data_IF_678024712059
#
_entry.id   IF_678024712059
#
_cell.length_a   1.000
_cell.length_b   1.000
_cell.length_c   1.000
_cell.angle_alpha   90.00
_cell.angle_beta   90.00
_cell.angle_gamma   90.00
#
_symmetry.space_group_name_H-M   'P 1'
#
loop_
_entity.id
_entity.type
_entity.pdbx_description
1 polymer ?
#
# COMPACT_ATOMS: atom_id res chain seq x y z
N UNK A 1 -17.70 -15.20 8.48
CA UNK A 1 -18.37 -16.31 7.72
C UNK A 1 -18.37 -15.40 6.40
N UNK A 2 -18.51 -17.03 5.42
CA UNK A 2 -18.35 -16.68 3.64
C UNK A 2 -19.92 -17.07 2.98
N UNK A 3 -20.94 -16.22 3.01
CA UNK A 3 -22.24 -16.47 2.63
C UNK A 3 -22.51 -16.88 1.17
N UNK A 4 -23.01 -17.34 0.63
CA UNK A 4 -22.93 -17.64 -0.86
C UNK A 4 -23.80 -16.73 -1.42
N UNK A 5 -24.36 -16.54 -2.88
CA UNK A 5 -24.63 -15.50 -3.66
C UNK A 5 -25.91 -15.75 -2.70
N UNK A 6 -26.79 -16.73 -3.17
CA UNK A 6 -28.02 -16.81 -2.87
C UNK A 6 -28.29 -16.32 -1.06
N UNK A 7 -27.51 -16.87 -0.12
CA UNK A 7 -27.75 -16.37 1.13
C UNK A 7 -27.84 -14.97 1.05
N UNK A 8 -26.56 -14.39 0.40
CA UNK A 8 -26.64 -13.07 0.40
C UNK A 8 -27.73 -12.30 0.02
N UNK A 9 -28.35 -13.14 -0.98
CA UNK A 9 -29.92 -12.21 -1.95
C UNK A 9 -31.11 -12.50 -0.57
N UNK A 10 -30.91 -13.30 -0.09
CA UNK A 10 -31.91 -13.56 1.13
C UNK A 10 -32.02 -12.79 2.40
N UNK A 11 -30.30 -12.43 2.63
CA UNK A 11 -30.52 -11.16 3.58
C UNK A 11 -31.36 -9.84 3.48
N UNK A 12 -31.54 -9.74 1.84
CA UNK A 12 -32.48 -8.30 1.25
C UNK A 12 -33.83 -8.84 1.30
N UNK A 13 -34.60 -8.76 2.33
CA UNK A 13 -36.07 -8.54 2.16
C UNK A 13 -36.58 -7.62 1.93
N UNK A 14 -38.01 -7.69 2.13
CA UNK A 14 -38.86 -6.44 2.11
C UNK A 14 -38.93 -5.66 3.11
N UNK A 15 -38.69 -6.03 4.36
CA UNK A 15 -38.05 -5.02 5.36
C UNK A 15 -36.94 -3.97 5.70
N UNK A 16 -35.85 -4.55 4.28
CA UNK A 16 -34.75 -3.86 3.91
C UNK A 16 -34.11 -2.67 3.00
N UNK A 17 -33.82 -1.67 3.42
CA UNK A 17 -33.45 -0.70 2.66
C UNK A 17 -32.22 -0.76 2.12
N UNK A 18 -31.69 -1.47 0.98
CA UNK A 18 -30.35 -1.00 0.60
C UNK A 18 -30.05 0.33 0.22
N UNK A 19 -28.71 0.59 0.58
CA UNK A 19 -27.82 2.24 0.47
C UNK A 19 -27.03 1.65 -0.11
N UNK A 20 -26.64 2.41 -1.44
CA UNK A 20 -25.68 2.19 -2.17
C UNK A 20 -24.76 3.92 -1.76
N UNK A 21 -23.83 3.93 -1.36
CA UNK A 21 -22.66 5.13 -1.33
C UNK A 21 -21.46 5.31 -1.99
N UNK A 22 -21.43 5.94 -2.62
CA UNK A 22 -20.25 6.15 -3.26
C UNK A 22 -18.88 7.50 -2.60
N UNK A 23 -18.11 6.75 -2.15
CA UNK A 23 -16.82 7.07 -0.89
C UNK A 23 -16.20 8.11 -1.82
N UNK A 24 -15.77 9.45 -1.55
CA UNK A 24 -15.14 10.80 -1.67
C UNK A 24 -14.09 11.04 -0.74
N UNK A 25 -13.08 11.48 -0.95
CA UNK A 25 -12.26 12.01 0.19
C UNK A 25 -12.87 13.15 1.40
N UNK A 26 -13.82 13.78 0.88
CA UNK A 26 -14.60 14.79 1.31
C UNK A 26 -15.40 14.56 1.47
N UNK A 27 -16.77 14.66 0.48
CA UNK A 27 -17.88 14.21 0.15
C UNK A 27 -18.50 13.08 -0.29
N UNK A 28 -19.23 12.32 0.32
CA UNK A 28 -20.13 10.50 -0.03
C UNK A 28 -21.04 11.06 -0.90
N UNK A 29 -21.70 10.24 -1.49
CA UNK A 29 -22.75 10.23 -2.62
C UNK A 29 -23.84 8.99 -2.08
N UNK A 30 -25.04 8.93 -1.68
CA UNK A 30 -25.73 7.96 -1.44
C UNK A 30 -27.01 8.11 -1.91
N UNK A 31 -27.58 6.76 -2.30
CA UNK A 31 -29.17 6.87 -2.47
C UNK A 31 -29.60 5.10 -1.86
N UNK A 32 -30.65 5.39 -2.03
CA UNK A 32 -31.74 4.34 -1.08
C UNK A 32 -32.70 3.41 -2.26
N UNK A 33 -32.81 2.22 -1.91
CA UNK A 33 -33.94 1.47 -2.70
C UNK A 33 -34.21 0.21 -2.15
N UNK A 34 -35.66 -0.13 -2.04
CA UNK A 34 -36.02 -1.82 -1.56
C UNK A 34 -35.37 -2.45 -2.16
N UNK A 35 -35.74 -3.84 -1.76
CA UNK A 35 -35.67 -5.20 -2.29
C UNK A 35 -35.35 -5.37 -3.54
N UNK A 36 -36.25 -5.28 -4.59
CA UNK A 36 -36.64 -5.14 -5.59
C UNK A 36 -36.01 -4.18 -6.49
N UNK A 37 -34.78 -3.43 -6.14
CA UNK A 37 -33.89 -2.31 -6.68
C UNK A 37 -35.37 -1.16 -6.92
N UNK A 38 -35.98 -0.89 -6.69
CA UNK A 38 -37.18 0.05 -6.66
C UNK A 38 -36.36 1.38 -5.69
N UNK A 39 -36.12 2.25 -6.42
CA UNK A 39 -35.32 3.81 -5.98
C UNK A 39 -36.57 4.03 -5.10
N UNK A 40 -36.28 4.55 -3.41
CA UNK A 40 -37.05 5.23 -2.90
C UNK A 40 -36.21 6.72 -2.67
N UNK A 41 -35.31 7.11 -2.99
CA UNK A 41 -34.54 8.66 -3.03
C UNK A 41 -35.03 9.09 -4.66
N UNK A 42 -35.89 10.27 -4.26
CA UNK A 42 -35.75 11.14 -5.39
C UNK A 42 -34.62 12.03 -5.83
N UNK A 43 -33.39 12.09 -5.24
CA UNK A 43 -32.32 13.15 -5.31
C UNK A 43 -30.98 12.06 -4.88
N UNK A 44 -29.72 12.37 -5.08
CA UNK A 44 -28.93 11.84 -4.36
C UNK A 44 -28.46 12.62 -2.93
N UNK A 45 -28.53 12.06 -1.77
CA UNK A 45 -28.20 12.27 -0.74
C UNK A 45 -26.56 13.03 -0.28
N UNK A 46 -26.20 13.53 -0.28
CA UNK A 46 -24.64 14.16 0.05
C UNK A 46 -24.43 14.41 1.16
N UNK A 47 -23.28 13.97 1.92
CA UNK A 47 -22.79 14.30 3.28
C UNK A 47 -20.78 14.06 3.14
N UNK A 48 -20.76 15.11 4.20
CA UNK A 48 -19.26 15.67 4.24
C UNK A 48 -18.59 13.98 5.04
N UNK A 49 -17.69 13.52 5.17
CA UNK A 49 -16.39 12.48 5.54
C UNK A 49 -15.97 13.49 7.10
N UNK A 50 -16.57 13.88 7.75
CA UNK A 50 -16.92 13.99 9.14
C UNK A 50 -17.81 13.28 9.90
N UNK A 51 -18.02 13.99 11.27
CA UNK A 51 -19.33 13.31 12.38
C UNK A 51 -20.19 13.86 12.14
N UNK A 52 -20.50 15.21 11.51
CA UNK A 52 -21.33 16.16 11.13
C UNK A 52 -22.25 15.33 10.09
N UNK A 53 -21.44 14.97 8.92
CA UNK A 53 -21.65 14.35 7.89
C UNK A 53 -22.31 13.04 8.07
N UNK A 54 -22.07 11.92 8.86
CA UNK A 54 -22.37 10.66 9.26
C UNK A 54 -23.35 10.65 10.41
N UNK A 55 -23.55 11.90 11.03
CA UNK A 55 -25.14 11.77 11.93
C UNK A 55 -26.25 12.06 10.78
N UNK A 56 -25.98 13.67 10.05
CA UNK A 56 -26.78 13.54 9.08
C UNK A 56 -27.19 12.43 8.30
N UNK A 57 -25.81 11.99 7.69
CA UNK A 57 -26.43 10.39 6.87
C UNK A 57 -27.15 9.25 7.92
N UNK A 58 -27.02 9.34 8.97
CA UNK A 58 -27.34 8.47 9.93
C UNK A 58 -28.95 8.43 10.15
N UNK A 59 -29.05 9.91 10.09
CA UNK A 59 -30.63 10.61 10.52
C UNK A 59 -31.41 10.29 9.46
N UNK A 60 -30.95 10.82 8.50
CA UNK A 60 -31.66 10.15 6.82
C UNK A 60 -31.98 8.72 6.79
N UNK A 61 -31.35 7.78 7.27
CA UNK A 61 -31.13 6.00 6.50
C UNK A 61 -32.63 6.07 7.80
N UNK A 62 -32.55 6.93 8.93
CA UNK A 62 -33.54 6.11 10.34
C UNK A 62 -35.34 6.96 9.50
N UNK A 63 -35.11 8.21 8.70
CA UNK A 63 -35.76 8.70 8.40
C UNK A 63 -36.31 7.61 7.03
N UNK A 64 -35.62 7.16 6.16
CA UNK A 64 -36.16 6.66 5.31
C UNK A 64 -37.03 5.35 5.50
N UNK A 65 -35.95 4.80 6.64
CA UNK A 65 -36.85 3.43 7.54
C UNK A 65 -38.21 3.57 7.74
N UNK A 66 -38.45 4.72 8.22
CA UNK A 66 -39.77 5.54 8.95
C UNK A 66 -41.10 5.55 7.63
N UNK A 67 -40.15 6.60 6.74
CA UNK A 67 -41.64 6.23 5.75
C UNK A 67 -41.55 5.62 4.75
N UNK A 68 -41.05 4.55 5.16
CA UNK A 68 -41.31 3.86 3.95
C UNK A 68 -41.49 2.01 4.83
N UNK A 69 -41.85 2.05 5.80
CA UNK A 69 -41.81 1.25 6.83
C UNK A 69 -41.24 -0.37 6.97
N UNK A 70 -39.99 -0.04 6.88
CA UNK A 70 -38.52 -0.47 6.75
C UNK A 70 -38.03 -0.84 8.23
N UNK A 71 -37.28 -1.74 8.81
CA UNK A 71 -36.99 -2.54 10.04
C UNK A 71 -35.05 -2.55 9.87
N UNK A 72 -34.76 -2.73 8.78
CA UNK A 72 -33.44 -3.24 8.12
C UNK A 72 -32.86 -2.44 7.27
N UNK A 73 -31.70 -2.17 7.24
CA UNK A 73 -30.32 -1.60 6.13
C UNK A 73 -29.55 -2.31 6.68
N UNK A 74 -29.15 -2.61 4.92
CA UNK A 74 -27.82 -2.63 3.95
C UNK A 74 -27.28 -1.59 3.29
N UNK A 75 -26.07 -1.42 4.28
CA UNK A 75 -25.59 -0.38 3.32
C UNK A 75 -24.03 -0.57 2.36
N UNK A 76 -24.32 -0.48 1.27
CA UNK A 76 -22.88 -0.74 0.05
C UNK A 76 -21.79 -0.07 -0.01
N UNK A 77 -20.86 0.23 -0.71
CA UNK A 77 -19.76 1.06 -0.49
C UNK A 77 -18.88 0.72 -1.88
N UNK A 78 -18.35 1.39 -2.72
CA UNK A 78 -17.06 0.50 -3.03
C UNK A 78 -15.83 1.10 -2.42
N UNK A 79 -14.73 0.19 -1.89
CA UNK A 79 -13.43 0.01 -0.86
C UNK A 79 -12.52 1.46 -1.66
N UNK A 80 -12.98 2.75 -1.93
CA UNK A 80 -11.86 3.91 -2.82
C UNK A 80 -10.72 3.65 -1.49
N UNK A 81 -9.27 3.46 -2.51
CA UNK A 81 -8.60 4.32 -1.33
C UNK A 81 -8.59 3.87 0.55
N UNK A 82 -8.78 4.64 0.92
CA UNK A 82 -8.73 4.34 2.51
C UNK A 82 -9.81 5.44 3.38
N UNK A 83 -10.17 6.05 2.37
CA UNK A 83 -11.57 6.98 2.99
C UNK A 83 -12.84 6.51 3.57
N UNK A 84 -12.87 5.10 3.09
CA UNK A 84 -14.39 4.13 3.86
C UNK A 84 -13.81 3.75 4.73
N UNK A 85 -12.36 3.64 5.61
CA UNK A 85 -12.60 3.30 6.68
C UNK A 85 -13.12 4.01 8.23
N UNK A 86 -13.19 5.47 7.82
CA UNK A 86 -13.59 5.98 9.09
C UNK A 86 -15.43 6.15 9.03
N UNK A 87 -16.16 6.73 7.73
CA UNK A 87 -17.46 5.92 7.35
C UNK A 87 -17.89 4.29 8.01
N UNK A 88 -16.74 3.19 8.10
CA UNK A 88 -16.98 2.22 8.30
C UNK A 88 -17.05 1.58 9.76
N UNK A 89 -16.34 2.77 10.24
CA UNK A 89 -15.88 2.51 11.51
C UNK A 89 -17.62 3.19 12.44
N UNK A 90 -18.13 4.33 11.62
CA UNK A 90 -18.92 4.81 12.14
C UNK A 90 -20.17 3.81 11.87
N UNK A 91 -20.00 3.71 10.78
CA UNK A 91 -21.79 2.70 10.16
C UNK A 91 -21.41 1.45 11.67
N UNK A 92 -20.62 0.73 11.45
CA UNK A 92 -20.35 -0.44 12.91
C UNK A 92 -20.77 -0.03 14.08
N UNK A 93 -20.03 1.02 14.65
CA UNK A 93 -20.31 1.36 15.92
C UNK A 93 -21.97 1.61 16.15
N UNK A 94 -22.81 2.43 15.32
CA UNK A 94 -23.99 2.15 14.59
C UNK A 94 -24.93 1.14 14.64
N UNK A 95 -23.92 -0.07 14.78
CA UNK A 95 -24.98 -1.58 14.99
C UNK A 95 -25.83 -1.90 13.42
N UNK A 96 -24.88 -1.09 11.90
CA UNK A 96 -25.56 -1.22 11.05
C UNK A 96 -24.67 -1.72 10.34
N UNK A 97 -25.11 -2.65 9.27
CA UNK A 97 -24.31 -3.25 8.26
C UNK A 97 -23.91 -3.14 7.14
N UNK A 98 -22.70 -2.85 7.07
CA UNK A 98 -21.83 -2.51 6.24
C UNK A 98 -21.21 -3.69 5.10
N UNK A 99 -21.55 -3.50 3.63
CA UNK A 99 -20.85 -4.48 2.63
C UNK A 99 -19.92 -3.98 1.63
N UNK A 100 -19.12 -4.39 0.82
CA UNK A 100 -18.09 -4.30 0.12
C UNK A 100 -18.42 -4.54 -1.38
N UNK A 101 -18.63 -3.71 -2.53
CA UNK A 101 -18.97 -4.17 -3.80
C UNK A 101 -17.66 -4.05 -4.13
N UNK A 102 -16.94 -5.16 -5.28
CA UNK A 102 -15.88 -5.30 -6.06
C UNK A 102 -16.17 -4.16 -6.83
N UNK A 103 -15.13 -3.10 -7.09
CA UNK A 103 -14.79 -1.98 -8.05
C UNK A 103 -14.89 -2.30 -9.63
N UNK A 104 -14.76 -3.19 -9.70
CA UNK A 104 -14.49 -4.21 -11.06
C UNK A 104 -15.53 -4.57 -11.68
N UNK A 105 -16.30 -4.67 -10.73
CA UNK A 105 -17.72 -5.00 -11.15
C UNK A 105 -18.56 -3.74 -11.23
N UNK A 106 -18.19 -2.74 -10.52
CA UNK A 106 -19.07 -1.29 -10.44
C UNK A 106 -19.07 -1.10 -11.97
N UNK A 107 -17.31 -0.84 -12.39
CA UNK A 107 -16.68 -0.31 -13.63
C UNK A 107 -17.41 -1.06 -14.68
N UNK A 108 -17.68 -2.20 -14.45
CA UNK A 108 -18.35 -3.44 -15.48
C UNK A 108 -20.08 -3.13 -16.31
N UNK A 109 -20.81 -2.80 -15.03
CA UNK A 109 -22.20 -2.73 -14.71
C UNK A 109 -22.60 -1.30 -15.17
N UNK A 110 -21.29 -0.06 -14.75
CA UNK A 110 -21.73 1.09 -15.32
C UNK A 110 -21.13 1.21 -16.82
N UNK A 111 -20.36 0.38 -17.50
CA UNK A 111 -20.38 0.35 -19.06
C UNK A 111 -21.49 -0.34 -19.74
N UNK A 112 -22.11 -1.03 -18.91
CA UNK A 112 -23.68 -1.72 -19.71
C UNK A 112 -24.92 -1.27 -19.46
N UNK A 113 -24.62 -0.26 -18.55
CA UNK A 113 -25.73 0.57 -18.15
C UNK A 113 -26.03 1.81 -18.59
N UNK A 114 -25.05 2.48 -19.72
CA UNK A 114 -24.19 3.55 -19.93
C UNK A 114 -23.67 3.64 -21.50
N UNK A 115 -24.27 4.05 -22.72
CA UNK A 115 -23.47 4.18 -23.73
C UNK A 115 -22.88 5.64 -23.42
N UNK A 116 -23.14 6.36 -22.41
CA UNK A 116 -23.09 7.67 -22.52
C UNK A 116 -20.88 7.60 -21.18
N UNK A 117 -19.76 8.34 -21.90
CA UNK A 117 -18.53 8.49 -21.11
C UNK A 117 -18.91 9.08 -20.17
N UNK A 118 -20.22 10.49 -19.58
CA UNK A 118 -19.95 11.24 -18.71
C UNK A 118 -20.12 10.65 -17.21
N UNK A 119 -18.87 10.72 -16.80
CA UNK A 119 -18.82 10.71 -15.19
C UNK A 119 -19.50 11.47 -14.70
N UNK A 120 -21.03 10.60 -14.44
CA UNK A 120 -21.88 11.38 -12.87
C UNK A 120 -21.97 10.84 -12.21
N UNK A 121 -21.34 11.26 -10.74
CA UNK A 121 -21.30 11.02 -8.99
C UNK A 121 -22.65 10.70 -8.84
N UNK A 122 -23.42 11.00 -8.96
CA UNK A 122 -24.90 10.47 -9.23
C UNK A 122 -25.33 9.34 -9.32
N UNK A 123 -24.31 8.47 -10.38
CA UNK A 123 -24.85 7.11 -11.08
C UNK A 123 -23.86 5.92 -10.22
N UNK A 124 -23.25 6.55 -9.18
CA UNK A 124 -22.14 5.32 -8.77
C UNK A 124 -22.94 4.82 -7.44
N UNK A 125 -23.74 5.47 -6.78
CA UNK A 125 -24.64 4.80 -5.45
C UNK A 125 -25.36 4.32 -5.82
N UNK A 126 -26.25 4.31 -7.17
CA UNK A 126 -27.26 3.38 -7.84
C UNK A 126 -26.68 1.99 -8.15
N UNK A 127 -25.74 1.95 -8.43
CA UNK A 127 -24.63 1.34 -9.35
C UNK A 127 -24.35 0.22 -8.47
N UNK A 128 -24.03 0.77 -7.31
CA UNK A 128 -23.69 -0.15 -6.09
C UNK A 128 -24.46 -0.85 -4.86
N UNK A 129 -25.90 0.35 -5.05
CA UNK A 129 -27.33 -0.51 -4.18
C UNK A 129 -27.35 -1.81 -5.17
N UNK A 130 -27.73 -1.83 -6.64
CA UNK A 130 -27.61 -2.87 -7.48
C UNK A 130 -26.98 -4.21 -7.04
N UNK A 131 -25.77 -4.14 -7.29
CA UNK A 131 -24.70 -5.03 -6.80
C UNK A 131 -25.30 -5.91 -5.29
N UNK A 132 -25.68 -4.73 -4.85
CA UNK A 132 -25.69 -5.17 -3.50
C UNK A 132 -27.38 -6.02 -3.07
N UNK A 133 -28.37 -5.63 -3.82
CA UNK A 133 -29.45 -6.37 -4.09
C UNK A 133 -29.19 -7.76 -4.71
N UNK A 134 -28.69 -7.73 -5.91
CA UNK A 134 -27.79 -9.29 -6.41
C UNK A 134 -26.93 -9.57 -5.71
N UNK A 135 -26.61 -9.49 -4.27
CA UNK A 135 -26.11 -10.44 -3.56
C UNK A 135 -24.36 -10.66 -3.72
N UNK A 136 -24.17 -9.26 -4.73
CA UNK A 136 -22.54 -9.16 -5.53
C UNK A 136 -21.78 -8.35 -4.43
N UNK A 137 -21.68 -8.96 -3.11
CA UNK A 137 -20.74 -8.16 -2.03
C UNK A 137 -20.21 -8.84 -1.76
N UNK A 138 -18.87 -8.84 -1.01
CA UNK A 138 -18.75 -8.90 0.53
C UNK A 138 -18.41 -8.18 1.43
N UNK A 139 -18.37 -8.98 2.83
CA UNK A 139 -18.61 -8.68 4.47
C UNK A 139 -17.22 -7.92 4.25
N UNK A 140 -16.69 -6.63 5.01
CA UNK A 140 -15.21 -6.50 5.25
C UNK A 140 -14.92 -7.01 7.17
N UNK A 141 -13.49 -7.53 6.71
CA UNK A 141 -12.94 -7.81 7.72
C UNK A 141 -12.39 -6.60 8.42
N UNK A 142 -13.22 -6.21 9.59
CA UNK A 142 -12.10 -4.76 9.85
C UNK A 142 -11.35 -5.29 11.54
N UNK A 143 -10.34 -5.50 11.50
CA UNK A 143 -10.07 -6.01 13.05
C UNK A 143 -9.55 -5.37 14.30
N UNK A 144 -9.73 -5.53 15.34
CA UNK A 144 -9.89 -4.65 16.12
C UNK A 144 -8.62 -4.97 17.43
N UNK A 145 -8.56 -4.15 18.14
CA UNK A 145 -7.40 -4.60 19.04
C UNK A 145 -6.28 -4.95 18.86
N UNK A 146 -5.59 -5.83 19.04
CA UNK A 146 -4.32 -6.55 19.06
C UNK A 146 -4.29 -6.55 17.18
N UNK A 147 -5.12 -7.45 16.84
CA UNK A 147 -4.51 -7.51 15.22
C UNK A 147 -4.97 -6.39 14.64
N UNK A 148 -6.25 -5.37 14.69
CA UNK A 148 -5.38 -4.20 13.76
C UNK A 148 -4.24 -3.64 13.85
N UNK A 149 -3.63 -3.65 15.51
CA UNK A 149 -1.91 -2.98 15.59
C UNK A 149 -1.20 -4.22 14.68
N UNK A 150 -1.51 -5.47 14.51
CA UNK A 150 -0.46 -6.22 13.82
C UNK A 150 -1.13 -6.06 12.29
N UNK A 151 -2.19 -5.46 11.72
CA UNK A 151 -2.38 -5.69 10.31
C UNK A 151 -1.86 -4.25 9.89
N UNK A 152 -1.64 -3.20 10.99
CA UNK A 152 -0.88 -1.76 10.81
C UNK A 152 0.81 -2.15 10.71
N UNK A 153 1.06 -2.70 11.84
CA UNK A 153 2.41 -3.22 11.42
C UNK A 153 3.15 -4.09 10.36
N UNK A 154 2.67 -5.43 9.90
CA UNK A 154 2.38 -6.34 8.88
C UNK A 154 2.73 -4.88 7.48
N UNK A 155 1.64 -3.94 7.28
CA UNK A 155 1.89 -3.19 6.01
C UNK A 155 2.51 -2.19 6.18
N UNK A 156 3.08 -1.17 7.37
CA UNK A 156 4.06 -0.70 7.23
C UNK A 156 5.41 -1.47 6.88
N UNK A 157 5.58 -2.76 7.62
CA UNK A 157 6.72 -3.40 7.10
C UNK A 157 6.85 -3.89 5.50
N UNK A 158 5.67 -4.54 5.22
CA UNK A 158 5.73 -4.63 3.78
C UNK A 158 5.84 -3.25 2.58
N UNK A 159 5.83 -2.21 3.14
CA UNK A 159 6.10 -0.76 2.02
C UNK A 159 7.58 -0.42 2.47
N UNK A 160 8.23 -0.75 3.76
CA UNK A 160 9.44 -0.59 4.22
C UNK A 160 10.38 -1.38 3.55
N UNK A 161 9.73 -2.33 3.54
CA UNK A 161 10.57 -3.72 2.67
C UNK A 161 10.37 -3.45 1.08
N UNK A 162 9.28 -3.29 0.49
CA UNK A 162 9.72 -2.61 -0.83
C UNK A 162 10.65 -1.59 -0.73
N UNK A 163 10.74 -0.21 -0.37
CA UNK A 163 11.74 0.69 -0.74
C UNK A 163 13.02 -0.03 -0.32
N UNK A 164 13.13 -0.88 0.36
CA UNK A 164 14.57 -1.29 0.77
C UNK A 164 14.69 -2.06 -0.36
N UNK A 165 13.98 -2.73 -0.98
CA UNK A 165 14.69 -3.86 -2.24
C UNK A 165 14.56 -2.85 -3.48
N UNK A 166 13.84 -1.46 -3.30
CA UNK A 166 14.40 -0.68 -4.56
C UNK A 166 15.49 0.16 -4.35
N UNK A 167 15.64 0.38 -3.27
CA UNK A 167 17.22 1.33 -3.21
C UNK A 167 18.45 0.28 -3.06
N UNK A 168 18.40 -1.42 -2.71
CA UNK A 168 18.98 -2.42 -3.61
C UNK A 168 19.48 -2.48 -4.64
N UNK A 169 18.25 -2.71 -5.60
CA UNK A 169 18.28 -2.82 -6.83
C UNK A 169 19.17 -1.84 -7.45
N UNK A 170 18.90 -0.48 -6.80
CA UNK A 170 19.55 0.97 -7.40
C UNK A 170 21.06 1.30 -7.47
N UNK A 171 21.86 0.37 -6.09
CA UNK A 171 23.00 0.68 -5.95
C UNK A 171 23.25 -0.68 -7.27
N UNK A 172 22.64 -2.06 -6.93
CA UNK A 172 23.14 -3.11 -8.08
C UNK A 172 23.08 -2.18 -9.88
N UNK A 173 22.68 -1.85 -10.00
CA UNK A 173 22.47 -1.23 -11.47
C UNK A 173 23.57 -0.14 -11.06
N UNK A 174 23.43 0.40 -10.55
CA UNK A 174 24.75 1.71 -9.91
C UNK A 174 26.04 0.76 -10.62
N UNK A 175 26.37 -0.42 -9.48
CA UNK A 175 27.75 -1.11 -9.44
C UNK A 175 27.97 -1.74 -11.49
N UNK A 176 26.92 -2.45 -11.53
CA UNK A 176 26.71 -2.84 -12.66
C UNK A 176 27.25 -1.81 -13.99
N UNK A 177 27.02 -0.30 -13.88
CA UNK A 177 27.78 0.47 -14.75
C UNK A 177 28.82 0.84 -14.18
N UNK A 178 29.23 0.91 -13.29
CA UNK A 178 30.85 1.61 -12.60
C UNK A 178 31.58 0.75 -11.88
N UNK A 179 31.28 -0.06 -11.75
CA UNK A 179 32.18 -1.21 -10.83
C UNK A 179 31.21 -2.95 -10.74
N UNK A 180 31.00 -3.78 -12.61
CA UNK A 180 30.41 -4.82 -12.51
C UNK A 180 31.13 -5.92 -11.67
N UNK A 181 32.67 -5.88 -11.66
CA UNK A 181 33.41 -6.91 -11.01
C UNK A 181 33.06 -6.99 -9.53
N UNK A 182 32.48 -5.69 -8.59
CA UNK A 182 31.99 -5.92 -7.39
C UNK A 182 31.13 -7.09 -6.75
N UNK A 183 29.93 -6.61 -7.88
CA UNK A 183 28.47 -7.98 -8.01
C UNK A 183 28.98 -9.30 -8.13
N UNK A 184 30.52 -10.14 -8.57
CA UNK A 184 30.93 -11.04 -8.56
C UNK A 184 31.47 -11.18 -7.34
N UNK A 185 32.20 -10.81 -6.64
CA UNK A 185 33.03 -10.62 -5.63
C UNK A 185 32.32 -11.13 -4.16
N UNK A 186 31.20 -10.56 -4.03
CA UNK A 186 30.34 -11.17 -3.17
C UNK A 186 28.39 -11.61 -2.81
N UNK A 187 28.68 -12.79 -2.22
CA UNK A 187 27.39 -12.78 -2.58
C UNK A 187 26.00 -11.80 -2.38
N UNK A 188 26.75 -11.11 -1.39
CA UNK A 188 25.63 -10.08 -1.13
C UNK A 188 26.68 -8.49 -1.05
N UNK A 189 26.35 -7.88 -1.78
CA UNK A 189 26.81 -5.89 -1.93
C UNK A 189 26.70 -5.31 -0.89
N UNK A 190 25.36 -5.65 0.47
CA UNK A 190 24.94 -5.09 1.27
C UNK A 190 25.60 -5.60 2.69
N UNK A 191 26.31 -6.22 2.48
CA UNK A 191 27.50 -6.63 4.27
C UNK A 191 28.32 -5.06 4.07
N UNK A 192 27.81 -4.86 5.54
CA UNK A 192 28.37 -4.19 6.27
C UNK A 192 30.04 -3.67 5.99
N UNK A 193 30.61 -4.64 5.85
CA UNK A 193 31.76 -4.71 5.26
C UNK A 193 32.36 -4.34 3.67
N UNK A 194 31.36 -4.25 3.21
CA UNK A 194 31.48 -3.78 1.66
C UNK A 194 31.04 -2.68 1.27
N UNK A 195 29.81 -2.43 2.21
CA UNK A 195 29.49 -0.74 2.20
C UNK A 195 30.29 0.18 2.53
N UNK A 196 31.09 -0.37 3.55
CA UNK A 196 32.29 0.36 4.28
C UNK A 196 32.84 0.90 3.32
N UNK A 197 33.68 0.18 2.00
CA UNK A 197 34.58 0.64 1.53
C UNK A 197 33.67 1.14 0.46
N UNK A 198 32.72 1.36 -0.19
CA UNK A 198 31.35 1.54 -1.61
C UNK A 198 31.78 3.28 -1.07
N UNK A 199 31.55 3.47 0.65
CA UNK A 199 31.82 4.88 1.49
C UNK A 199 32.88 5.71 0.64
N UNK A 200 33.90 4.79 0.82
CA UNK A 200 35.16 5.87 0.60
C UNK A 200 35.58 5.28 -0.67
N UNK A 201 35.26 4.53 -1.49
CA UNK A 201 36.30 4.32 -2.60
C UNK A 201 34.99 3.89 -3.38
N UNK A 202 34.04 4.27 -4.06
CA UNK A 202 32.75 3.79 -4.68
C UNK A 202 33.51 3.69 -6.07
N UNK A 203 34.55 4.03 -7.06
CA UNK A 203 34.82 3.95 -7.95
C UNK A 203 36.07 3.39 -8.24
N UNK A 204 36.44 2.00 -9.10
CA UNK A 204 38.06 1.41 -9.43
C UNK A 204 38.95 2.48 -8.72
N UNK A 205 39.22 3.00 -9.44
CA UNK A 205 40.35 4.19 -9.03
C UNK A 205 40.37 4.68 -7.95
N UNK A 206 39.39 4.35 -7.04
CA UNK A 206 39.60 4.73 -5.79
C UNK A 206 40.16 3.72 -4.94
N UNK A 207 39.18 2.45 -5.10
CA UNK A 207 40.39 1.49 -4.49
C UNK A 207 41.12 1.30 -5.18
N UNK A 208 41.90 1.13 -6.27
CA UNK A 208 43.00 1.24 -6.26
C UNK A 208 43.96 1.93 -5.73
N UNK A 209 43.68 3.89 -5.33
CA UNK A 209 44.16 4.83 -5.02
C UNK A 209 44.56 4.04 -3.69
N UNK A 210 43.42 3.51 -2.79
CA UNK A 210 43.52 2.77 -1.36
C UNK A 210 44.66 1.89 -1.12
N UNK A 211 44.13 0.52 -2.44
CA UNK A 211 45.54 -0.66 -2.07
C UNK A 211 44.93 -1.17 -0.98
N UNK A 212 45.82 -2.40 -0.87
CA UNK A 212 45.14 -3.34 -0.04
C UNK A 212 44.96 -2.69 1.70
N UNK A 213 45.66 -1.97 2.23
CA UNK A 213 46.01 -1.32 3.30
C UNK A 213 45.34 -0.45 3.79
N UNK A 214 45.01 0.60 2.36
CA UNK A 214 43.62 1.67 2.77
C UNK A 214 42.61 0.81 2.83
N UNK A 215 42.31 -0.25 2.61
CA UNK A 215 40.70 -1.35 2.85
C UNK A 215 41.08 -1.88 4.06
N UNK A 216 41.86 -2.94 4.62
CA UNK A 216 42.13 -3.06 5.59
C UNK A 216 42.17 -2.15 7.00
N UNK A 217 42.11 -1.29 6.61
CA UNK A 217 42.34 0.14 7.39
C UNK A 217 40.71 0.74 7.95
N UNK A 218 39.81 0.86 6.99
CA UNK A 218 38.53 1.07 6.73
C UNK A 218 37.50 0.18 7.40
N UNK A 219 38.28 -1.43 7.81
CA UNK A 219 37.38 -2.23 8.54
C UNK A 219 38.21 -2.41 9.81
N UNK A 220 39.60 -2.15 10.21
CA UNK A 220 39.96 -1.81 11.09
C UNK A 220 39.28 -1.10 12.22
N UNK A 221 39.23 0.76 11.49
CA UNK A 221 39.11 2.04 11.84
C UNK A 221 37.28 1.46 12.77
N UNK A 222 36.40 0.97 11.87
CA UNK A 222 35.06 0.52 11.78
C UNK A 222 35.12 -0.57 12.84
N UNK A 223 35.83 -1.14 13.86
CA UNK A 223 36.22 -2.31 14.37
C UNK A 223 35.90 -3.47 14.03
N UNK A 224 35.61 -3.85 12.78
CA UNK A 224 35.18 -4.86 11.95
C UNK A 224 35.84 -5.83 12.20
N UNK A 225 35.21 -7.45 12.25
CA UNK A 225 36.19 -8.58 12.51
C UNK A 225 35.41 -9.75 11.99
N UNK A 226 36.17 -11.00 11.78
CA UNK A 226 35.34 -12.29 11.34
C UNK A 226 35.52 -12.37 9.09
N UNK A 227 35.21 -13.68 8.80
CA UNK A 227 35.73 -13.66 7.22
C UNK A 227 35.26 -13.00 6.36
N UNK A 228 34.60 -11.76 6.46
CA UNK A 228 34.13 -10.77 5.93
C UNK A 228 35.42 -9.68 5.48
N UNK A 229 36.39 -9.32 7.00
CA UNK A 229 37.65 -8.68 6.62
C UNK A 229 39.00 -8.93 6.69
N UNK A 230 39.07 -9.77 5.53
CA UNK A 230 40.27 -10.42 5.70
C UNK A 230 41.53 -10.16 4.64
N UNK A 231 42.68 -9.97 4.27
CA UNK A 231 44.04 -9.38 3.89
C UNK A 231 43.80 -9.72 2.31
N UNK A 232 43.20 -11.22 2.19
CA UNK A 232 43.01 -11.69 0.53
C UNK A 232 41.80 -11.25 0.27
N UNK A 233 40.79 -11.05 0.97
CA UNK A 233 39.45 -9.82 0.10
C UNK A 233 40.38 -8.82 -0.52
N UNK A 234 40.88 -8.00 0.88
CA UNK A 234 41.14 -7.23 0.02
C UNK A 234 42.13 -7.02 -1.32
N UNK A 235 42.87 -7.85 -1.14
CA UNK A 235 44.06 -8.35 -2.16
C UNK A 235 42.89 -8.53 -3.37
N UNK A 236 41.95 -9.39 -3.82
CA UNK A 236 40.87 -9.56 -4.36
C UNK A 236 39.59 -8.45 -4.70
N UNK A 237 39.65 -7.45 -3.81
CA UNK A 237 38.95 -6.30 -4.20
C UNK A 237 39.66 -5.37 -4.96
N UNK A 238 40.84 -5.22 -4.64
CA UNK A 238 42.40 -4.43 -5.48
C UNK A 238 42.65 -4.73 -6.95
N UNK A 239 42.50 -6.27 -7.18
CA UNK A 239 42.86 -6.86 -8.13
C UNK A 239 41.72 -6.98 -8.90
N UNK A 240 40.42 -6.67 -8.74
CA UNK A 240 38.63 -6.63 -9.10
C UNK A 240 38.95 -5.22 -9.66
N UNK A 241 39.30 -4.29 -9.06
CA UNK A 241 39.28 -3.00 -9.63
C UNK A 241 40.66 -2.55 -10.48
N UNK A 242 41.63 -3.33 -10.43
CA UNK A 242 42.91 -2.91 -11.78
C UNK A 242 41.79 -3.60 -13.35
N UNK A 243 41.05 -4.86 -13.20
CA UNK A 243 40.96 -5.72 -14.29
C UNK A 243 39.36 -5.04 -14.51
N UNK A 244 39.07 -3.79 -13.84
CA UNK A 244 37.30 -3.31 -14.48
C UNK A 244 37.59 -2.67 -15.68
N UNK A 245 36.27 -3.08 -16.06
CA UNK A 245 35.66 -2.71 -17.48
C UNK A 245 34.35 -1.83 -16.97
N UNK A 246 34.16 -1.08 -15.87
CA UNK A 246 33.17 -0.47 -15.32
C UNK A 246 33.51 1.15 -16.18
N UNK A 247 32.19 1.98 -16.22
CA UNK A 247 32.17 3.26 -16.94
C UNK A 247 32.96 3.82 -15.48
N UNK A 248 34.13 4.80 -16.06
CA UNK A 248 34.30 6.06 -15.22
C UNK A 248 33.82 7.07 -15.27
N UNK A 249 33.86 7.21 -13.93
CA UNK A 249 32.84 8.55 -13.22
C UNK A 249 33.46 9.36 -12.40
N UNK A 250 32.78 10.57 -12.40
CA UNK A 250 33.53 11.82 -11.37
C UNK A 250 32.48 12.27 -10.16
N UNK A 251 32.76 13.36 -9.67
CA UNK A 251 31.49 13.57 -8.46
C UNK A 251 30.63 13.48 -8.38
N UNK A 252 29.96 13.61 -9.70
CA UNK A 252 28.10 13.11 -9.85
C UNK A 252 28.24 11.97 -9.45
N UNK A 253 28.54 11.01 -10.12
CA UNK A 253 28.60 9.82 -10.36
C UNK A 253 28.95 9.15 -8.76
N UNK A 254 29.64 9.55 -8.00
CA UNK A 254 29.70 9.34 -6.41
C UNK A 254 28.95 9.70 -5.78
N UNK A 255 28.14 11.06 -5.75
CA UNK A 255 27.18 11.76 -5.04
C UNK A 255 25.93 10.95 -5.58
N UNK A 256 25.70 10.29 -6.58
CA UNK A 256 24.50 9.33 -6.67
C UNK A 256 24.79 8.12 -5.64
N UNK A 257 25.90 7.65 -5.93
CA UNK A 257 25.67 6.42 -4.72
C UNK A 257 25.76 6.91 -3.59
N UNK A 258 26.54 7.73 -2.50
CA UNK A 258 26.38 7.89 -2.08
C UNK A 258 25.30 8.40 -1.42
N UNK A 259 23.95 9.21 -2.61
CA UNK A 259 22.58 9.41 -1.57
C UNK A 259 21.63 7.83 -1.30
N UNK A 260 22.27 6.91 -2.49
CA UNK A 260 21.63 5.49 -2.71
C UNK A 260 22.10 4.90 -1.59
N UNK A 261 23.38 5.13 -0.90
CA UNK A 261 23.63 3.88 0.90
C UNK A 261 23.26 4.82 1.69
N UNK A 262 22.98 5.92 1.53
CA UNK A 262 21.81 6.97 2.51
C UNK A 262 20.54 6.02 2.81
N UNK A 263 19.56 5.98 1.68
CA UNK A 263 18.74 5.49 1.13
C UNK A 263 18.76 4.19 1.69
N UNK A 264 19.52 3.51 1.42
CA UNK A 264 19.70 1.88 2.09
C UNK A 264 19.55 1.79 2.83
N UNK A 265 20.64 2.57 3.94
CA UNK A 265 20.93 2.54 5.51
C UNK A 265 19.69 2.55 6.38
N UNK A 266 18.85 4.24 5.68
CA UNK A 266 17.66 4.74 6.34
C UNK A 266 16.70 3.44 6.17
N UNK A 267 16.24 2.52 5.07
CA UNK A 267 15.33 1.43 5.18
C UNK A 267 15.74 0.28 5.39
N UNK A 268 17.21 -0.42 5.37
CA UNK A 268 17.69 -1.08 6.71
C UNK A 268 17.08 -0.80 7.89
N UNK A 269 17.36 0.21 8.80
CA UNK A 269 17.34 0.49 10.39
C UNK A 269 15.27 0.35 10.63
N UNK A 270 14.80 1.10 9.87
CA UNK A 270 13.48 1.32 9.64
C UNK A 270 13.16 -0.29 9.67
N UNK A 271 13.39 -1.40 8.56
CA UNK A 271 13.08 -2.43 8.49
C UNK A 271 13.28 -3.32 10.04
N UNK A 272 14.53 -3.08 10.38
CA UNK A 272 15.19 -3.81 11.82
C UNK A 272 13.74 -3.13 12.97
N UNK A 273 14.17 -1.70 13.36
CA UNK A 273 13.27 -1.17 14.14
C UNK A 273 11.33 -2.01 13.84
N UNK A 274 10.49 -2.28 12.80
CA UNK A 274 9.68 -2.74 12.68
C UNK A 274 9.88 -4.20 13.18
N UNK A 275 10.54 -4.84 13.24
CA UNK A 275 10.59 -6.49 13.36
C UNK A 275 11.03 -6.41 14.69
N UNK A 276 11.21 -5.54 15.55
CA UNK A 276 11.65 -5.57 16.68
C UNK A 276 10.46 -5.49 17.24
N UNK A 277 9.03 -4.94 17.17
CA UNK A 277 7.78 -4.08 17.50
C UNK A 277 6.80 -5.89 17.45
#
# INVERSE_FOLDING_TARGET
MNYTQNEKIEQVTDSTIVVGVDIGSQIHYARAFGNRGRELTKRVFSFHNDLEGFNSFNLWVETLKTENNKTAVLIGCEPTGHYWFAFAKYVNDHQKRLVMVNPFSVKKIKELDDNSPKKTDSKDPKTIAKLVVEGRYSIPYMPEGIYAEIRDLVYSRDRIMKQHNISANRIQRWLAIHFPEYLGLYTRFDAISDLAVLEKAPLPKDVIALGVNGIRKIWHDKKMCGRGVTEDRAKTLVEAAHNSVGLDGGIGTKSELYMLLEEHRLWTSQLEAVNYK
#
